data_IF_522997387902
#
_entry.id   IF_522997387902
#
_cell.length_a   1.000
_cell.length_b   1.000
_cell.length_c   1.000
_cell.angle_alpha   90.00
_cell.angle_beta   90.00
_cell.angle_gamma   90.00
#
_symmetry.space_group_name_H-M   'P 1'
#
loop_
_entity.id
_entity.type
_entity.pdbx_description
1 polymer ?
#
# COMPACT_ATOMS: atom_id res chain seq x y z
N UNK A 1 13.85 75.02 52.57
CA UNK A 1 13.05 75.09 51.50
C UNK A 1 13.53 73.52 50.39
N UNK A 2 12.71 72.70 50.59
CA UNK A 2 13.07 71.41 49.27
C UNK A 2 12.58 71.25 47.86
N UNK A 3 13.20 72.03 46.86
CA UNK A 3 13.36 72.29 45.69
C UNK A 3 12.29 70.98 44.82
N UNK A 4 11.24 70.58 44.51
CA UNK A 4 10.78 69.61 44.11
C UNK A 4 10.90 69.42 42.45
N UNK A 5 12.12 68.51 42.23
CA UNK A 5 12.24 68.34 41.05
C UNK A 5 10.98 67.22 40.11
N UNK A 6 10.64 68.64 39.55
CA UNK A 6 9.37 67.90 38.46
C UNK A 6 10.19 67.46 37.47
N UNK A 7 10.34 66.23 37.24
CA UNK A 7 10.88 65.60 35.43
C UNK A 7 9.92 65.47 34.93
N UNK A 8 10.27 66.44 34.07
CA UNK A 8 9.40 66.80 32.50
C UNK A 8 9.40 65.06 31.91
N UNK A 9 7.84 64.73 31.40
CA UNK A 9 7.94 63.55 31.24
C UNK A 9 8.07 63.85 29.63
N UNK A 10 8.87 63.57 28.71
CA UNK A 10 9.07 63.47 27.19
C UNK A 10 7.85 62.76 27.15
N UNK A 11 6.56 63.07 26.32
CA UNK A 11 5.67 62.45 25.51
C UNK A 11 5.96 61.58 24.56
N UNK A 12 5.65 60.71 24.04
CA UNK A 12 5.69 60.34 22.84
C UNK A 12 5.53 61.00 21.89
N UNK A 13 5.98 61.12 20.75
CA UNK A 13 5.78 61.83 19.70
C UNK A 13 4.20 61.08 18.64
N UNK A 14 3.34 61.36 18.01
CA UNK A 14 2.64 61.09 17.47
C UNK A 14 3.18 60.01 16.09
N UNK A 15 4.66 61.09 16.03
CA UNK A 15 4.93 60.17 14.27
C UNK A 15 5.91 58.53 15.00
N UNK A 16 6.26 58.97 16.38
CA UNK A 16 7.40 57.16 17.01
C UNK A 16 6.50 56.40 17.05
N UNK A 17 5.08 56.79 17.86
CA UNK A 17 3.86 55.84 17.70
C UNK A 17 3.56 55.33 16.18
N UNK A 18 3.21 56.00 15.53
CA UNK A 18 2.74 55.40 13.80
C UNK A 18 4.14 54.95 13.29
N UNK A 19 5.66 54.84 13.35
CA UNK A 19 6.29 54.50 12.98
C UNK A 19 6.64 52.99 13.93
N UNK A 20 6.43 52.87 15.16
CA UNK A 20 6.09 51.57 15.72
C UNK A 20 5.51 50.61 15.32
N UNK A 21 3.91 51.18 15.31
CA UNK A 21 2.85 50.27 14.06
C UNK A 21 3.30 49.80 13.26
N UNK A 22 3.64 50.55 12.63
CA UNK A 22 4.51 50.10 11.23
C UNK A 22 5.56 48.81 11.40
N UNK A 23 6.10 49.32 12.16
CA UNK A 23 7.47 47.98 12.47
C UNK A 23 6.48 47.06 12.72
N UNK A 24 5.75 46.95 13.69
CA UNK A 24 4.50 45.80 14.14
C UNK A 24 3.94 44.90 13.05
N UNK A 25 3.50 45.80 12.46
CA UNK A 25 2.53 45.49 11.19
C UNK A 25 3.22 44.59 10.23
N UNK A 26 4.37 45.11 9.97
CA UNK A 26 5.63 44.53 9.13
C UNK A 26 5.72 43.02 9.78
N UNK A 27 6.89 42.98 10.85
CA UNK A 27 6.86 42.34 11.56
C UNK A 27 5.85 41.00 11.77
N UNK A 28 4.71 41.14 12.29
CA UNK A 28 3.76 40.37 12.40
C UNK A 28 3.20 39.99 10.77
N UNK A 29 3.24 40.44 9.58
CA UNK A 29 3.53 39.77 8.40
C UNK A 29 4.52 38.99 8.16
N UNK A 30 5.62 39.19 8.37
CA UNK A 30 6.71 38.37 8.23
C UNK A 30 6.62 37.08 8.91
N UNK A 31 6.59 37.20 10.19
CA UNK A 31 5.91 36.05 11.38
C UNK A 31 4.73 34.83 11.32
N UNK A 32 3.76 35.98 10.29
CA UNK A 32 2.60 35.34 9.57
C UNK A 32 2.93 34.14 8.89
N UNK A 33 3.91 34.35 7.57
CA UNK A 33 4.05 34.03 6.24
C UNK A 33 5.00 32.41 7.16
N UNK A 34 6.02 32.97 7.93
CA UNK A 34 6.79 31.59 8.58
C UNK A 34 6.53 30.66 9.33
N UNK A 35 5.19 31.27 10.25
CA UNK A 35 4.31 30.00 10.94
C UNK A 35 3.81 29.09 9.99
N UNK A 36 3.39 29.88 8.86
CA UNK A 36 2.20 29.30 7.68
C UNK A 36 3.04 27.77 6.76
N UNK A 37 4.27 28.50 6.71
CA UNK A 37 5.42 27.62 5.49
C UNK A 37 5.89 26.33 6.75
N UNK A 38 6.25 26.68 8.12
CA UNK A 38 7.05 25.61 8.62
C UNK A 38 5.64 24.07 9.45
N UNK A 39 4.75 25.05 9.64
CA UNK A 39 3.55 24.06 9.33
C UNK A 39 2.78 23.10 8.52
N UNK A 40 3.23 24.00 6.90
CA UNK A 40 2.75 23.23 6.28
C UNK A 40 4.01 22.15 5.79
N UNK A 41 4.93 22.31 6.04
CA UNK A 41 6.32 21.53 5.63
C UNK A 41 6.13 20.23 7.14
N UNK A 42 5.81 20.32 8.50
CA UNK A 42 5.58 19.04 9.27
C UNK A 42 4.00 18.68 9.17
N UNK A 43 3.31 19.08 8.10
CA UNK A 43 2.02 18.57 7.81
C UNK A 43 2.60 17.53 6.79
N UNK A 44 3.00 18.27 5.82
CA UNK A 44 3.53 17.58 4.86
C UNK A 44 4.62 15.91 5.32
N UNK A 45 5.65 16.22 5.89
CA UNK A 45 6.48 14.83 6.80
C UNK A 45 5.86 14.16 7.40
N UNK A 46 4.65 14.56 7.87
CA UNK A 46 3.35 13.21 9.03
C UNK A 46 3.11 12.65 7.74
N UNK A 47 2.33 13.02 6.89
CA UNK A 47 1.29 12.85 5.43
C UNK A 47 2.43 11.76 5.12
N UNK A 48 3.62 12.12 4.85
CA UNK A 48 4.37 11.71 4.02
C UNK A 48 4.70 9.71 5.16
N UNK A 49 5.37 10.22 6.13
CA UNK A 49 5.48 9.52 7.60
C UNK A 49 4.08 7.92 6.96
N UNK A 50 2.63 8.90 7.73
CA UNK A 50 1.49 7.98 8.20
C UNK A 50 1.23 6.90 6.25
N UNK A 51 1.66 7.42 5.14
CA UNK A 51 1.75 6.78 4.12
C UNK A 51 2.73 5.56 3.88
N UNK A 52 3.98 5.96 4.20
CA UNK A 52 4.95 4.90 4.67
C UNK A 52 4.61 3.86 4.85
N UNK A 53 3.81 3.89 6.62
CA UNK A 53 3.27 3.68 7.89
C UNK A 53 2.31 2.15 6.97
N UNK A 54 1.58 3.00 6.45
CA UNK A 54 0.29 2.11 5.27
C UNK A 54 1.10 1.00 4.10
N UNK A 55 2.07 1.31 3.84
CA UNK A 55 2.73 0.84 2.65
C UNK A 55 3.61 -0.47 3.18
N UNK A 56 4.06 -0.06 4.49
CA UNK A 56 4.65 -0.94 5.62
C UNK A 56 4.12 -2.16 5.69
N UNK A 57 2.99 -1.46 6.36
CA UNK A 57 1.65 -2.16 6.92
C UNK A 57 0.95 -3.48 5.40
N UNK A 58 0.41 -2.96 4.15
CA UNK A 58 0.41 -3.75 3.09
C UNK A 58 1.46 -4.77 3.07
N UNK A 59 2.80 -4.05 2.78
CA UNK A 59 3.83 -4.91 1.86
C UNK A 59 5.28 -5.66 3.13
N UNK A 60 5.31 -5.10 4.16
CA UNK A 60 6.07 -5.81 5.20
C UNK A 60 7.07 -4.90 4.89
N UNK A 61 8.45 -5.17 5.61
CA UNK A 61 9.48 -3.85 6.15
C UNK A 61 10.54 -4.80 5.49
N UNK A 62 10.68 -4.36 3.95
CA UNK A 62 11.86 -5.62 3.27
C UNK A 62 13.47 -5.23 3.33
N UNK A 63 13.50 -4.59 4.00
CA UNK A 63 14.86 -4.49 5.33
C UNK A 63 15.41 -5.05 6.39
N UNK A 64 14.58 -5.65 6.89
CA UNK A 64 14.54 -6.79 8.64
C UNK A 64 14.91 -7.84 7.61
N UNK A 65 16.32 -8.36 8.53
CA UNK A 65 16.87 -9.62 8.05
C UNK A 65 16.81 -9.66 9.85
N UNK A 66 16.34 -10.65 10.00
CA UNK A 66 16.28 -11.49 10.84
C UNK A 66 17.47 -12.57 11.23
N UNK A 67 18.36 -12.65 11.86
CA UNK A 67 19.10 -13.99 12.11
C UNK A 67 19.68 -14.41 10.57
N UNK A 68 19.92 -13.80 9.61
CA UNK A 68 20.37 -13.86 8.33
C UNK A 68 19.22 -14.57 7.26
N UNK A 69 17.89 -14.47 7.95
CA UNK A 69 16.43 -14.63 7.04
C UNK A 69 15.62 -13.50 6.77
N UNK A 70 15.42 -13.42 5.41
CA UNK A 70 14.84 -11.51 5.30
C UNK A 70 13.28 -12.13 6.30
N UNK A 71 12.89 -10.95 7.09
CA UNK A 71 11.34 -11.00 7.36
C UNK A 71 10.36 -10.93 6.58
N UNK A 72 9.57 -11.89 6.45
CA UNK A 72 8.39 -11.80 5.23
C UNK A 72 7.00 -11.26 6.76
N UNK A 73 6.94 -10.25 6.52
CA UNK A 73 5.45 -9.40 7.21
C UNK A 73 4.30 -8.86 6.19
N UNK A 74 3.32 -8.14 7.07
CA UNK A 74 2.61 -7.37 6.16
C UNK A 74 1.63 -8.15 5.89
N UNK A 75 0.32 -7.34 5.64
CA UNK A 75 -1.19 -7.99 5.24
C UNK A 75 -1.12 -9.22 4.33
N UNK A 76 0.08 -8.67 3.11
CA UNK A 76 -0.37 -9.57 2.01
C UNK A 76 0.40 -10.87 2.11
N UNK A 77 1.63 -11.02 3.17
CA UNK A 77 2.40 -11.75 3.59
C UNK A 77 1.46 -12.99 4.14
N UNK A 78 0.71 -12.35 5.25
CA UNK A 78 -0.23 -13.18 5.99
C UNK A 78 -1.19 -13.51 5.69
N UNK A 79 -2.27 -12.58 4.75
CA UNK A 79 -3.51 -12.95 3.90
C UNK A 79 -3.08 -13.84 2.60
N UNK A 80 -2.54 -13.31 1.77
CA UNK A 80 -2.44 -13.73 0.33
C UNK A 80 -2.80 -12.68 -0.27
N UNK A 81 -3.64 -11.64 0.03
CA UNK A 81 -4.20 -10.66 -0.72
C UNK A 81 -3.82 -9.25 -0.15
N UNK A 82 -4.11 -8.37 -1.31
CA UNK A 82 -3.91 -6.90 -1.08
C UNK A 82 -5.17 -6.58 -0.02
N UNK A 83 -5.35 -5.58 1.02
CA UNK A 83 -6.92 -5.36 1.80
C UNK A 83 -7.74 -4.85 0.53
N UNK A 84 -9.12 -5.22 0.69
CA UNK A 84 -10.16 -4.48 -0.20
C UNK A 84 -10.35 -2.99 0.49
N UNK A 85 -10.11 -2.02 1.84
CA UNK A 85 -9.90 -1.36 2.32
C UNK A 85 -8.73 -1.47 3.31
N UNK A 86 -8.65 -0.14 3.39
CA UNK A 86 -7.47 0.07 4.68
C UNK A 86 -7.98 -0.10 6.01
N UNK A 87 -8.97 -0.52 6.35
CA UNK A 87 -10.07 -0.52 7.42
C UNK A 87 -9.12 -2.21 7.86
N UNK A 88 -9.14 -3.67 6.72
CA UNK A 88 -8.90 -4.64 7.25
C UNK A 88 -6.76 -4.63 7.84
N UNK A 89 -6.47 -3.69 7.56
CA UNK A 89 -5.13 -3.49 8.20
C UNK A 89 -5.51 -3.20 10.04
N UNK A 90 -6.68 -2.89 10.30
CA UNK A 90 -7.13 -2.76 11.85
C UNK A 90 -7.39 -3.56 12.37
N UNK A 91 -8.28 -4.63 11.88
CA UNK A 91 -9.07 -5.70 13.03
C UNK A 91 -8.94 -6.76 11.62
N UNK A 92 -9.11 -8.30 12.27
CA UNK A 92 -9.09 -9.28 12.38
C UNK A 92 -11.07 -10.00 11.91
N UNK A 93 -11.90 -9.01 12.50
CA UNK A 93 -13.05 -9.39 13.43
C UNK A 93 -14.03 -9.65 11.86
N UNK A 94 -13.78 -9.06 10.82
CA UNK A 94 -14.92 -8.58 10.02
C UNK A 94 -15.36 -7.23 9.81
N UNK A 95 -16.00 -7.27 8.99
CA UNK A 95 -16.34 -5.77 9.32
C UNK A 95 -17.73 -4.98 8.24
N UNK A 96 -18.81 -4.16 8.26
CA UNK A 96 -19.23 -4.18 7.35
C UNK A 96 -19.18 -2.68 6.68
N UNK A 97 -19.34 -2.81 5.16
CA UNK A 97 -19.16 -1.74 4.40
C UNK A 97 -20.10 -0.75 4.70
N UNK A 98 -21.36 -0.80 5.23
CA UNK A 98 -22.07 -0.19 5.71
C UNK A 98 -21.64 0.39 6.94
N UNK A 99 -21.38 1.79 7.45
CA UNK A 99 -21.11 2.59 9.02
C UNK A 99 -22.25 2.17 10.14
N UNK A 100 -23.47 1.79 9.80
CA UNK A 100 -24.38 1.46 10.79
C UNK A 100 -24.11 0.37 11.63
N UNK A 101 -23.92 -0.54 10.66
CA UNK A 101 -23.88 -2.00 11.06
C UNK A 101 -22.31 -2.78 11.18
N UNK A 102 -21.25 -1.45 11.30
CA UNK A 102 -19.69 -1.41 11.07
C UNK A 102 -19.52 -2.89 11.72
N UNK A 103 -19.70 -3.17 12.89
CA UNK A 103 -19.15 -4.06 13.94
C UNK A 103 -20.12 -5.28 14.12
N UNK A 104 -21.66 -5.15 12.72
CA UNK A 104 -22.46 -6.39 13.49
C UNK A 104 -23.03 -7.28 11.92
N UNK A 105 -22.62 -8.54 12.14
CA UNK A 105 -22.99 -9.56 10.92
C UNK A 105 -24.18 -9.34 10.28
N UNK A 106 -24.84 -9.90 11.56
CA UNK A 106 -26.49 -9.92 11.72
C UNK A 106 -27.56 -8.92 10.63
N UNK A 107 -27.09 -7.69 11.38
CA UNK A 107 -27.94 -5.92 10.76
C UNK A 107 -26.92 -6.01 9.62
N UNK A 108 -25.96 -6.35 9.55
CA UNK A 108 -24.91 -5.82 8.01
C UNK A 108 -26.20 -6.87 6.99
N UNK A 109 -26.00 -7.88 6.56
CA UNK A 109 -26.88 -9.14 6.06
C UNK A 109 -28.17 -8.95 5.72
N UNK A 110 -29.15 -8.40 7.12
CA UNK A 110 -29.93 -8.07 6.99
C UNK A 110 -30.21 -6.92 6.29
N UNK A 111 -29.64 -5.82 6.47
CA UNK A 111 -29.83 -4.52 5.58
C UNK A 111 -29.31 -4.61 4.22
N UNK A 112 -28.44 -5.36 3.85
CA UNK A 112 -28.21 -5.66 2.59
C UNK A 112 -29.13 -5.84 1.54
N UNK A 113 -29.56 -7.32 2.30
CA UNK A 113 -30.56 -8.39 2.03
C UNK A 113 -31.73 -7.05 1.80
N UNK A 114 -32.36 -5.91 2.17
CA UNK A 114 -33.27 -5.10 2.53
C UNK A 114 -32.87 -3.95 1.38
N UNK A 115 -31.81 -3.45 1.23
CA UNK A 115 -31.25 -2.90 0.50
C UNK A 115 -30.90 -2.94 -1.30
N UNK A 116 -31.32 -4.87 -1.50
CA UNK A 116 -30.99 -4.56 -2.78
C UNK A 116 -29.46 -4.83 -3.25
N UNK A 117 -28.47 -4.19 -2.21
CA UNK A 117 -27.20 -4.13 -2.76
C UNK A 117 -26.03 -4.81 -1.79
N UNK A 118 -25.43 -6.13 -2.65
CA UNK A 118 -24.82 -7.32 -2.25
C UNK A 118 -23.73 -6.44 -1.57
N UNK A 119 -23.12 -5.41 -2.65
CA UNK A 119 -21.91 -4.62 -2.37
C UNK A 119 -21.79 -4.20 -0.32
N UNK A 120 -22.71 -4.05 0.46
CA UNK A 120 -22.98 -3.82 1.46
C UNK A 120 -23.13 -5.13 2.59
N UNK A 121 -22.81 -6.39 1.65
CA UNK A 121 -22.76 -7.57 2.47
C UNK A 121 -21.59 -7.54 3.39
N UNK A 122 -21.84 -8.32 5.02
CA UNK A 122 -20.84 -8.71 6.12
C UNK A 122 -19.48 -8.77 4.99
N UNK A 123 -18.31 -8.21 5.44
CA UNK A 123 -16.86 -9.03 5.43
C UNK A 123 -16.48 -9.86 6.12
N UNK A 124 -16.51 -11.33 6.25
CA UNK A 124 -15.94 -12.32 6.77
C UNK A 124 -14.74 -11.42 7.34
N UNK A 125 -14.57 -12.01 8.53
CA UNK A 125 -13.13 -11.77 8.89
C UNK A 125 -11.94 -12.42 8.48
N UNK A 126 -10.91 -12.17 8.33
CA UNK A 126 -9.73 -12.48 8.20
C UNK A 126 -9.10 -14.02 8.42
N UNK A 127 -9.81 -14.02 9.61
CA UNK A 127 -9.79 -15.82 10.05
C UNK A 127 -7.98 -15.66 10.30
N UNK A 128 -7.49 -16.87 11.33
CA UNK A 128 -6.04 -17.28 12.07
C UNK A 128 -5.15 -16.72 11.49
N UNK A 129 -4.87 -16.37 9.72
CA UNK A 129 -3.82 -15.94 9.04
C UNK A 129 -3.50 -14.84 9.60
N UNK A 130 -4.64 -13.79 9.92
CA UNK A 130 -4.42 -12.19 9.99
C UNK A 130 -3.27 -12.36 11.26
N UNK A 131 -2.20 -11.98 12.04
CA UNK A 131 -1.02 -11.41 12.43
C UNK A 131 -1.08 -10.18 13.39
N UNK A 132 -2.21 -9.46 13.04
CA UNK A 132 -2.17 -8.05 13.72
C UNK A 132 -2.63 -7.19 13.24
N UNK A 133 -3.34 -6.22 14.15
CA UNK A 133 -3.24 -4.19 13.46
C UNK A 133 -2.24 -4.57 12.93
N UNK A 134 -1.98 -3.75 11.27
CA UNK A 134 -0.57 -3.66 10.94
C UNK A 134 -0.22 -2.27 11.26
N UNK A 135 -1.23 -1.59 11.77
CA UNK A 135 -1.74 0.22 11.54
C UNK A 135 -1.62 0.59 13.09
N UNK A 136 -1.19 2.09 13.46
CA UNK A 136 -1.69 2.18 15.07
C UNK A 136 -1.59 3.05 14.82
N UNK A 137 -1.90 3.88 15.99
CA UNK A 137 -2.07 5.40 16.01
C UNK A 137 -3.11 6.24 15.41
N UNK A 138 -4.25 4.99 15.34
CA UNK A 138 -5.58 6.21 14.53
C UNK A 138 -5.87 6.50 15.75
N UNK A 139 -6.79 8.00 15.11
CA UNK A 139 -7.79 8.62 16.20
C UNK A 139 -9.54 8.33 16.08
N UNK A 140 -10.02 8.59 16.95
CA UNK A 140 -11.32 7.90 16.66
C UNK A 140 -12.49 9.14 16.54
N UNK A 141 -12.72 9.53 15.44
CA UNK A 141 -13.76 10.47 14.79
C UNK A 141 -15.28 9.92 15.11
N UNK A 142 -16.13 10.43 15.71
CA UNK A 142 -17.70 10.98 15.83
C UNK A 142 -18.38 11.48 14.84
N UNK A 143 -19.37 10.90 13.78
CA UNK A 143 -19.98 11.50 12.89
C UNK A 143 -21.40 10.93 12.79
N UNK A 144 -22.57 11.70 12.29
CA UNK A 144 -23.90 11.70 11.89
C UNK A 144 -24.06 10.39 10.64
N UNK A 145 -24.13 9.44 10.42
CA UNK A 145 -24.90 8.74 9.49
C UNK A 145 -26.53 7.97 9.84
N UNK A 146 -26.77 8.38 8.71
CA UNK A 146 -28.58 8.42 9.10
C UNK A 146 -29.16 8.71 10.47
N UNK A 147 -29.04 10.33 10.82
CA UNK A 147 -29.20 10.04 12.50
C UNK A 147 -28.75 9.68 13.46
N UNK A 148 -27.83 8.34 13.28
CA UNK A 148 -27.28 8.21 14.04
C UNK A 148 -25.64 8.46 14.01
N UNK A 149 -25.22 8.73 15.55
CA UNK A 149 -23.95 8.92 15.79
C UNK A 149 -23.35 7.59 15.80
N UNK A 150 -22.44 7.36 14.85
CA UNK A 150 -21.50 6.55 14.42
C UNK A 150 -19.90 6.56 15.02
N UNK A 151 -19.24 6.19 15.81
CA UNK A 151 -17.10 6.26 15.61
C UNK A 151 -16.54 5.00 14.81
N UNK A 152 -15.67 5.49 14.75
CA UNK A 152 -14.63 4.93 13.82
C UNK A 152 -13.18 5.01 13.98
N UNK A 153 -12.23 4.38 13.72
CA UNK A 153 -10.80 4.83 13.83
C UNK A 153 -10.89 5.26 12.38
N UNK A 154 -10.15 6.54 12.27
CA UNK A 154 -9.27 7.58 11.33
C UNK A 154 -7.55 7.38 11.35
N UNK A 155 -7.17 7.13 10.22
CA UNK A 155 -5.25 7.53 10.35
C UNK A 155 -5.55 8.05 8.79
N UNK A 156 -5.91 9.88 9.33
CA UNK A 156 -6.30 11.05 8.09
C UNK A 156 -4.32 11.18 7.40
N UNK A 157 -4.64 11.92 6.88
CA UNK A 157 -3.05 12.56 6.29
C UNK A 157 -3.09 13.99 7.69
N UNK A 158 -1.84 14.78 7.62
CA UNK A 158 -1.41 15.55 8.21
C UNK A 158 -2.77 16.83 7.88
N UNK A 159 -3.54 16.97 6.81
CA UNK A 159 -4.14 18.22 6.53
C UNK A 159 -5.54 17.97 7.31
N UNK A 160 -5.90 16.84 7.20
CA UNK A 160 -6.94 16.33 8.00
C UNK A 160 -8.18 15.74 6.90
N UNK A 161 -8.07 15.75 5.74
CA UNK A 161 -8.59 15.08 4.58
C UNK A 161 -9.52 14.12 4.78
N UNK A 162 -10.65 14.77 3.97
CA UNK A 162 -11.81 13.63 4.15
C UNK A 162 -12.08 12.81 2.91
N UNK A 163 -12.74 11.50 2.25
CA UNK A 163 -12.65 11.50 1.27
C UNK A 163 -13.55 12.34 0.38
N UNK A 164 -14.16 13.39 0.55
CA UNK A 164 -14.99 14.31 0.12
C UNK A 164 -13.83 14.84 -1.18
N UNK A 165 -12.62 14.55 -0.38
CA UNK A 165 -11.58 15.31 -1.61
C UNK A 165 -11.85 14.56 -3.09
N UNK A 166 -12.09 13.15 -3.31
CA UNK A 166 -12.07 12.63 -4.01
C UNK A 166 -13.41 11.89 -4.87
N UNK A 167 -14.45 12.50 -4.21
CA UNK A 167 -15.52 12.58 -4.00
C UNK A 167 -16.42 12.68 -5.26
N UNK A 168 -16.40 11.87 -6.39
CA UNK A 168 -17.47 12.16 -7.44
C UNK A 168 -18.58 13.46 -7.50
N UNK A 169 -18.82 14.67 -8.10
CA UNK A 169 -19.91 15.39 -7.80
C UNK A 169 -21.70 14.48 -7.83
N UNK A 170 -21.01 13.12 -8.37
CA UNK A 170 -22.78 11.78 -8.60
C UNK A 170 -22.68 11.46 -7.34
N UNK A 171 -21.44 11.35 -6.21
CA UNK A 171 -21.44 10.70 -5.41
C UNK A 171 -22.10 11.13 -4.39
N UNK A 172 -23.35 10.47 -4.00
CA UNK A 172 -24.24 10.74 -2.39
C UNK A 172 -23.65 11.06 -1.34
N UNK A 173 -23.84 11.80 -0.06
CA UNK A 173 -23.56 12.06 1.03
C UNK A 173 -23.14 10.57 1.72
N UNK A 174 -23.73 9.77 1.70
CA UNK A 174 -23.54 8.53 2.56
C UNK A 174 -22.45 7.45 1.42
N UNK A 175 -22.08 7.47 0.48
CA UNK A 175 -21.64 6.84 -0.38
C UNK A 175 -20.01 7.70 -0.03
N UNK A 176 -19.88 8.73 -0.29
CA UNK A 176 -18.74 9.53 0.26
C UNK A 176 -18.30 9.04 1.55
N UNK A 177 -19.35 9.00 2.92
CA UNK A 177 -19.31 8.84 4.15
C UNK A 177 -18.29 7.30 4.16
N UNK A 178 -19.14 6.48 3.77
CA UNK A 178 -18.97 4.89 3.68
C UNK A 178 -17.17 5.15 3.30
N UNK A 179 -16.87 5.69 1.72
CA UNK A 179 -15.70 5.37 1.81
C UNK A 179 -14.33 5.67 2.46
N UNK A 180 -15.00 7.00 3.16
CA UNK A 180 -14.23 7.89 4.16
C UNK A 180 -14.02 6.51 5.35
N UNK A 181 -14.92 6.03 6.02
CA UNK A 181 -14.84 5.21 6.79
C UNK A 181 -14.12 3.76 6.80
N UNK A 182 -14.15 3.19 5.36
CA UNK A 182 -13.48 2.79 4.79
C UNK A 182 -11.38 2.63 4.85
N UNK A 183 -11.60 3.92 4.61
CA UNK A 183 -10.11 4.26 3.73
C UNK A 183 -9.58 5.46 4.43
N UNK A 184 -10.08 5.76 5.52
CA UNK A 184 -9.46 6.61 6.58
C UNK A 184 -9.18 8.01 5.60
N UNK A 185 -10.27 8.50 4.73
CA UNK A 185 -9.78 9.92 4.02
C UNK A 185 -8.99 9.43 2.69
N UNK A 186 -7.95 8.47 2.29
CA UNK A 186 -7.17 8.33 1.68
C UNK A 186 -7.93 7.97 0.45
N UNK A 187 -7.32 8.11 -0.74
CA UNK A 187 -8.01 7.33 -2.01
C UNK A 187 -6.82 5.81 -2.29
N UNK A 188 -7.63 4.96 -1.72
CA UNK A 188 -6.93 4.07 -1.97
C UNK A 188 -7.69 3.10 -3.35
N UNK A 189 -6.89 2.56 -4.18
CA UNK A 189 -7.27 1.69 -5.36
C UNK A 189 -6.47 0.84 -5.83
N UNK A 190 -7.23 -0.70 -6.05
CA UNK A 190 -6.24 -2.02 -6.30
C UNK A 190 -6.63 -1.72 -7.85
N UNK A 191 -5.44 -1.50 -8.73
CA UNK A 191 -5.84 -2.32 -10.35
C UNK A 191 -5.86 -3.64 -10.39
N UNK A 192 -6.88 -4.50 -10.31
CA UNK A 192 -6.58 -6.23 -10.31
C UNK A 192 -6.20 -6.65 -11.64
N UNK A 193 -6.14 -5.74 -12.32
CA UNK A 193 -5.60 -6.23 -14.19
C UNK A 193 -3.76 -6.32 -13.87
N UNK A 194 -3.18 -5.33 -13.09
CA UNK A 194 -1.89 -4.91 -13.07
C UNK A 194 -1.21 -5.11 -11.82
N UNK A 195 -1.94 -5.16 -10.82
CA UNK A 195 -1.86 -6.17 -9.23
C UNK A 195 -1.51 -4.13 -8.77
N UNK A 196 -1.40 -3.38 -8.94
CA UNK A 196 -0.81 -2.24 -8.53
C UNK A 196 -2.00 -1.48 -7.71
N UNK A 197 -1.18 -0.96 -6.44
CA UNK A 197 -1.83 -0.02 -5.35
C UNK A 197 -2.09 1.03 -5.22
N UNK A 198 -2.51 1.70 -5.28
CA UNK A 198 -2.55 3.11 -5.27
C UNK A 198 -3.04 3.96 -4.22
N UNK A 199 -1.99 4.86 -3.67
CA UNK A 199 -2.28 5.44 -2.31
C UNK A 199 -2.52 6.82 -2.06
N UNK A 200 -3.10 7.52 -2.59
CA UNK A 200 -3.27 9.46 -2.75
C UNK A 200 -3.38 9.68 -1.19
N UNK A 201 -2.90 11.00 -0.66
CA UNK A 201 -3.48 12.40 0.26
C UNK A 201 -3.93 13.42 -0.88
N UNK A 202 -4.62 14.25 -0.73
CA UNK A 202 -5.27 14.82 -1.30
C UNK A 202 -4.61 16.41 -1.08
N UNK A 203 -3.42 16.23 0.32
CA UNK A 203 -2.39 17.68 0.48
C UNK A 203 -3.09 18.98 0.96
N UNK A 204 -2.69 19.43 0.86
CA UNK A 204 -3.08 21.26 1.62
C UNK A 204 -4.37 21.63 0.94
N UNK A 205 -4.82 21.54 -0.26
CA UNK A 205 -6.24 22.47 -0.63
C UNK A 205 -7.20 21.23 -0.89
N UNK A 206 -7.17 19.87 -0.38
CA UNK A 206 -8.01 19.03 0.21
C UNK A 206 -8.75 18.72 -1.62
N UNK A 207 -8.39 19.24 -2.15
CA UNK A 207 -8.76 18.87 -3.86
C UNK A 207 -7.90 17.84 -4.19
N UNK A 208 -8.66 16.51 -5.36
CA UNK A 208 -8.02 16.32 -6.38
C UNK A 208 -7.16 16.38 -7.11
N UNK A 209 -5.78 16.14 -7.38
CA UNK A 209 -5.16 16.87 -8.28
C UNK A 209 -5.65 16.58 -9.95
N UNK A 210 -6.01 17.83 -10.16
CA UNK A 210 -6.66 18.12 -11.89
C UNK A 210 -6.06 16.62 -13.03
N UNK A 211 -4.54 16.45 -12.58
CA UNK A 211 -3.82 15.33 -13.48
C UNK A 211 -4.64 13.76 -13.23
N UNK A 212 -5.17 13.78 -11.76
CA UNK A 212 -5.47 12.11 -11.20
C UNK A 212 -6.65 11.64 -12.18
N UNK A 213 -7.88 13.01 -12.80
CA UNK A 213 -8.78 12.50 -13.68
C UNK A 213 -7.45 12.60 -15.00
N UNK A 214 -8.20 11.33 -16.10
CA UNK A 214 -7.64 11.47 -17.44
C UNK A 214 -8.73 12.62 -18.51
N UNK A 215 -9.30 13.88 -17.44
CA UNK A 215 -9.25 15.04 -18.31
C UNK A 215 -8.32 15.77 -18.93
N UNK A 216 -8.43 15.63 -20.45
CA UNK A 216 -7.29 16.35 -21.05
C UNK A 216 -7.15 17.64 -20.49
N UNK A 217 -6.19 18.46 -19.70
CA UNK A 217 -5.75 19.75 -19.52
C UNK A 217 -6.26 20.52 -20.68
N UNK A 218 -7.22 21.06 -20.43
CA UNK A 218 -7.29 22.27 -21.48
C UNK A 218 -6.04 23.07 -20.82
N UNK A 219 -5.51 23.52 -21.61
CA UNK A 219 -4.22 24.90 -21.66
C UNK A 219 -5.61 25.92 -21.85
N UNK A 220 -5.19 26.90 -21.06
CA UNK A 220 -5.99 28.16 -21.56
C UNK A 220 -5.22 28.72 -22.50
N UNK A 221 -5.17 29.62 -23.17
CA UNK A 221 -4.79 30.33 -24.56
C UNK A 221 -3.20 31.49 -24.10
N UNK A 222 -2.77 30.88 -22.90
CA UNK A 222 -1.96 31.08 -22.40
C UNK A 222 -0.53 30.07 -22.17
N UNK A 223 -1.14 29.19 -22.29
CA UNK A 223 -0.43 27.87 -21.83
C UNK A 223 -0.16 27.14 -20.51
N UNK A 224 -0.90 28.17 -19.75
CA UNK A 224 -1.62 27.64 -18.09
C UNK A 224 -2.35 26.81 -18.02
N UNK A 225 -2.27 25.59 -17.76
CA UNK A 225 -2.98 24.44 -16.88
C UNK A 225 -3.57 24.87 -15.74
N UNK A 226 -4.38 24.23 -15.17
CA UNK A 226 -5.10 24.27 -13.52
C UNK A 226 -4.13 24.18 -12.51
N UNK A 227 -2.69 22.96 -13.28
CA UNK A 227 -1.39 22.66 -12.29
C UNK A 227 -0.46 24.04 -12.33
N UNK A 228 -0.67 25.02 -12.64
CA UNK A 228 0.46 26.09 -12.64
C UNK A 228 0.06 26.82 -12.00
N UNK A 229 -1.34 26.84 -11.14
CA UNK A 229 -2.02 27.48 -9.61
C UNK A 229 -1.75 26.83 -8.83
N UNK A 230 -1.77 25.60 -8.72
CA UNK A 230 -1.38 24.65 -7.96
C UNK A 230 -0.40 24.24 -7.66
N UNK A 231 0.52 24.03 -8.41
CA UNK A 231 2.31 24.01 -8.11
C UNK A 231 3.30 24.65 -7.53
N UNK A 232 2.25 26.04 -7.06
CA UNK A 232 2.40 27.36 -5.93
C UNK A 232 2.37 26.55 -4.83
N UNK A 233 1.35 25.40 -4.10
CA UNK A 233 1.31 25.10 -3.10
C UNK A 233 1.40 23.26 -3.18
N UNK A 234 2.38 22.79 -3.95
CA UNK A 234 3.15 21.31 -3.84
C UNK A 234 4.22 21.21 -4.36
N UNK A 235 5.34 22.10 -3.87
CA UNK A 235 6.32 22.45 -4.11
C UNK A 235 7.30 21.18 -3.57
N UNK A 236 6.45 19.78 -2.86
CA UNK A 236 7.39 19.57 -2.03
C UNK A 236 7.02 17.76 -2.04
N UNK A 237 6.33 17.32 -3.37
CA UNK A 237 6.22 15.79 -3.97
C UNK A 237 7.37 16.08 -5.22
N UNK A 238 7.98 15.60 -5.03
CA UNK A 238 8.83 15.15 -6.15
C UNK A 238 7.59 14.73 -7.56
N UNK A 239 7.42 15.16 -8.33
CA UNK A 239 6.48 14.86 -9.50
C UNK A 239 6.46 15.33 -10.87
N UNK A 240 7.55 15.17 -11.59
CA UNK A 240 7.90 15.57 -12.91
C UNK A 240 9.09 14.88 -13.32
N UNK A 241 9.44 13.42 -13.69
CA UNK A 241 10.34 13.52 -14.93
C UNK A 241 9.45 13.02 -16.12
N UNK A 242 10.53 14.05 -16.95
CA UNK A 242 10.37 14.33 -18.84
C UNK A 242 10.57 13.05 -18.64
N UNK A 243 10.10 11.98 -19.81
CA UNK A 243 10.48 10.93 -20.46
C UNK A 243 10.49 11.55 -22.09
N UNK A 244 11.44 11.94 -22.39
CA UNK A 244 11.72 11.97 -23.76
C UNK A 244 10.91 10.64 -24.90
N UNK A 245 9.80 10.72 -25.60
CA UNK A 245 9.09 9.66 -26.40
C UNK A 245 10.71 9.95 -27.89
N UNK A 246 11.69 8.60 -27.15
CA UNK A 246 12.29 8.47 -28.83
C UNK A 246 11.65 7.88 -30.00
N UNK A 247 11.39 9.11 -30.21
CA UNK A 247 11.02 8.58 -32.18
C UNK A 247 11.30 10.60 -32.92
N UNK A 248 11.74 10.74 -34.12
CA UNK A 248 11.21 11.94 -34.38
C UNK A 248 10.91 11.65 -35.56
N UNK A 249 9.43 12.03 -36.18
CA UNK A 249 8.86 12.08 -36.94
C UNK A 249 7.56 13.04 -37.07
N UNK A 250 7.58 14.48 -37.34
CA UNK A 250 6.24 14.87 -37.48
C UNK A 250 5.26 15.25 -36.28
N UNK A 251 5.88 16.22 -35.61
CA UNK A 251 5.02 17.04 -34.56
C UNK A 251 5.09 16.46 -33.12
N UNK A 252 5.71 17.97 -32.95
CA UNK A 252 6.06 17.76 -31.03
C UNK A 252 4.93 17.68 -30.25
N UNK A 253 4.30 16.92 -30.14
CA UNK A 253 3.42 16.40 -29.02
C UNK A 253 3.87 15.62 -27.72
N UNK A 254 3.96 16.64 -26.98
CA UNK A 254 4.73 16.00 -25.42
C UNK A 254 3.19 15.08 -24.99
N UNK A 255 3.31 13.89 -25.10
CA UNK A 255 2.65 12.75 -24.14
C UNK A 255 3.67 13.11 -22.71
N UNK A 256 2.51 13.61 -21.78
CA UNK A 256 2.76 14.03 -20.40
C UNK A 256 2.26 12.40 -20.04
N UNK A 257 3.12 11.53 -20.05
CA UNK A 257 3.18 9.89 -18.65
C UNK A 257 3.69 10.53 -17.60
N UNK A 258 2.93 10.74 -16.91
CA UNK A 258 3.56 10.78 -15.55
C UNK A 258 2.96 9.62 -14.66
N UNK A 259 3.21 8.85 -14.24
CA UNK A 259 3.24 7.04 -13.43
C UNK A 259 3.90 7.97 -11.92
N UNK A 260 2.98 8.56 -10.92
CA UNK A 260 3.06 8.68 -9.85
C UNK A 260 2.35 7.53 -8.84
N UNK A 261 2.77 6.43 -8.91
CA UNK A 261 2.14 5.71 -7.64
C UNK A 261 3.14 5.75 -6.70
N UNK A 262 2.55 6.44 -5.63
CA UNK A 262 3.64 6.12 -4.45
C UNK A 262 4.01 4.84 -3.83
N UNK A 263 3.25 3.57 -4.11
CA UNK A 263 3.61 2.12 -4.27
C UNK A 263 4.30 1.68 -5.56
N UNK A 264 5.00 1.87 -5.69
CA UNK A 264 5.26 1.72 -7.29
C UNK A 264 5.12 0.63 -8.20
N UNK A 265 4.76 1.43 -9.56
CA UNK A 265 4.02 0.31 -10.18
C UNK A 265 5.42 -0.52 -10.49
N UNK A 266 6.18 -1.03 -10.00
CA UNK A 266 7.04 -1.72 -10.00
C UNK A 266 7.31 -2.84 -9.16
N UNK A 267 6.83 -2.32 -7.65
CA UNK A 267 7.69 -2.78 -6.67
C UNK A 267 6.14 -4.38 -6.22
N UNK A 268 4.79 -4.12 -6.88
CA UNK A 268 4.31 -5.36 -6.76
C UNK A 268 3.53 -5.20 -8.51
N UNK A 269 4.40 -5.81 -9.08
CA UNK A 269 3.17 -6.28 -10.45
C UNK A 269 3.06 -7.81 -10.40
N UNK A 270 2.05 -7.37 -10.25
CA UNK A 270 0.98 -8.96 -10.50
C UNK A 270 1.04 -8.53 -11.97
N UNK A 271 2.22 -9.30 -12.40
CA UNK A 271 2.47 -9.38 -13.98
C UNK A 271 1.44 -10.67 -14.59
N UNK A 272 0.35 -10.50 -15.05
CA UNK A 272 -0.33 -11.26 -15.74
C UNK A 272 0.03 -11.75 -16.84
N UNK A 273 0.96 -10.78 -17.41
CA UNK A 273 1.77 -10.67 -18.55
C UNK A 273 2.60 -11.75 -17.82
N UNK A 274 2.50 -12.91 -17.89
CA UNK A 274 3.75 -14.21 -18.02
C UNK A 274 5.07 -14.04 -17.01
N UNK A 275 5.05 -14.89 -16.17
CA UNK A 275 6.56 -15.34 -15.86
C UNK A 275 6.99 -15.51 -17.44
N UNK A 276 7.87 -14.77 -17.80
CA UNK A 276 8.56 -15.43 -19.39
C UNK A 276 9.05 -16.85 -19.01
N UNK A 277 8.47 -17.35 -19.73
CA UNK A 277 7.91 -18.72 -20.02
C UNK A 277 8.49 -20.05 -18.76
N UNK A 278 9.78 -19.86 -18.60
CA UNK A 278 10.43 -20.43 -17.96
C UNK A 278 11.89 -19.63 -16.78
N UNK A 279 10.78 -19.98 -15.72
CA UNK A 279 11.41 -19.91 -14.29
C UNK A 279 11.88 -21.47 -13.69
N UNK A 280 13.21 -21.33 -14.23
CA UNK A 280 13.49 -22.82 -13.97
C UNK A 280 14.13 -22.76 -12.68
N UNK A 281 13.67 -23.78 -11.59
CA UNK A 281 14.38 -24.35 -10.38
C UNK A 281 15.18 -25.46 -10.79
N UNK A 282 16.70 -25.68 -10.87
CA UNK A 282 17.54 -26.57 -11.19
C UNK A 282 18.05 -26.98 -9.77
N UNK A 283 17.00 -28.37 -9.58
CA UNK A 283 17.74 -29.06 -8.23
C UNK A 283 18.92 -29.97 -8.55
N UNK A 284 19.63 -29.96 -8.09
CA UNK A 284 20.65 -31.26 -8.19
C UNK A 284 20.98 -31.81 -7.20
N UNK A 285 19.66 -33.41 -6.91
CA UNK A 285 19.72 -33.94 -5.91
C UNK A 285 20.89 -34.82 -6.21
N UNK A 286 22.25 -35.03 -5.50
CA UNK A 286 23.26 -36.37 -5.64
C UNK A 286 22.67 -37.53 -4.80
N UNK A 287 22.39 -38.88 -5.48
CA UNK A 287 22.46 -39.89 -4.73
C UNK A 287 21.39 -39.95 -3.95
N UNK A 288 19.93 -40.09 -4.69
CA UNK A 288 18.78 -40.17 -4.07
C UNK A 288 18.65 -42.06 -3.92
N UNK A 289 18.04 -42.33 -2.86
CA UNK A 289 17.56 -43.84 -2.71
C UNK A 289 16.61 -44.19 -3.02
N UNK A 290 16.79 -45.47 -4.36
CA UNK A 290 15.71 -45.36 -5.09
C UNK A 290 14.17 -45.73 -4.35
N UNK A 291 13.22 -44.39 -4.94
CA UNK A 291 12.03 -44.31 -4.12
C UNK A 291 12.05 -42.89 -3.54
N UNK A 292 12.92 -41.96 -3.65
CA UNK A 292 12.34 -41.16 -3.11
C UNK A 292 12.44 -39.87 -4.54
N UNK A 293 11.97 -38.57 -4.22
CA UNK A 293 11.58 -37.32 -4.91
C UNK A 293 11.30 -36.08 -4.33
N UNK A 294 12.25 -35.47 -5.04
CA UNK A 294 11.86 -33.67 -4.30
C UNK A 294 10.12 -33.21 -4.32
N UNK A 295 9.96 -32.78 -3.35
CA UNK A 295 8.64 -32.52 -3.15
C UNK A 295 8.43 -30.90 -3.13
N UNK A 296 7.68 -29.94 -3.55
CA UNK A 296 7.75 -28.62 -3.29
C UNK A 296 6.08 -28.17 -2.84
N UNK A 297 6.23 -27.75 -1.67
CA UNK A 297 4.95 -27.19 -1.27
C UNK A 297 4.72 -25.46 -1.07
N UNK A 298 3.93 -25.58 -1.19
CA UNK A 298 3.77 -23.62 -0.47
C UNK A 298 3.69 -23.88 1.07
N UNK A 299 4.11 -22.98 1.49
CA UNK A 299 4.27 -22.97 3.36
C UNK A 299 3.19 -22.46 3.67
N UNK A 300 2.20 -22.18 3.20
CA UNK A 300 0.85 -21.10 3.81
C UNK A 300 -0.07 -21.96 3.46
N UNK A 301 -0.66 -23.40 3.25
CA UNK A 301 -1.62 -23.88 3.25
C UNK A 301 -0.86 -25.04 3.87
N UNK A 302 -1.90 -25.67 4.84
CA UNK A 302 -2.49 -27.23 5.27
C UNK A 302 -2.73 -28.11 3.91
N UNK A 303 -2.72 -27.50 2.58
CA UNK A 303 -3.37 -28.42 1.79
C UNK A 303 -2.52 -28.91 1.14
N UNK A 304 -2.28 -30.37 1.05
CA UNK A 304 -1.43 -31.15 0.44
C UNK A 304 -2.48 -31.68 -0.57
N UNK A 305 -2.62 -30.23 -1.32
CA UNK A 305 -2.49 -30.70 -3.03
C UNK A 305 -1.36 -30.31 -3.63
N UNK A 306 -0.89 -30.90 -4.70
CA UNK A 306 0.12 -30.59 -5.97
C UNK A 306 1.45 -30.88 -5.34
N UNK A 307 1.89 -32.35 -5.21
CA UNK A 307 2.90 -32.87 -4.93
C UNK A 307 3.05 -33.45 -6.69
N UNK A 308 4.31 -32.60 -7.11
CA UNK A 308 4.90 -33.58 -8.64
C UNK A 308 5.86 -34.59 -7.88
N UNK A 309 5.71 -35.66 -8.73
CA UNK A 309 6.71 -36.90 -8.34
C UNK A 309 7.25 -36.61 -9.90
N UNK A 310 8.82 -37.00 -10.31
CA UNK A 310 9.22 -37.61 -11.52
C UNK A 310 9.84 -39.29 -10.54
N UNK A 311 9.10 -40.20 -11.19
CA UNK A 311 9.64 -41.92 -11.31
C UNK A 311 10.65 -41.99 -11.63
N UNK A 312 11.65 -41.53 -12.24
CA UNK A 312 12.80 -42.00 -13.38
C UNK A 312 14.08 -41.76 -12.00
N UNK A 313 14.43 -43.15 -11.96
CA UNK A 313 15.84 -43.00 -11.55
C UNK A 313 16.88 -42.41 -12.01
N UNK A 314 17.15 -41.15 -11.67
CA UNK A 314 18.13 -40.19 -11.71
C UNK A 314 19.81 -40.54 -12.18
N UNK A 315 20.21 -40.33 -12.98
CA UNK A 315 21.70 -40.48 -13.21
C UNK A 315 22.18 -39.19 -14.11
N UNK A 316 21.27 -38.05 -13.85
CA UNK A 316 21.82 -36.73 -14.59
C UNK A 316 20.46 -35.61 -13.45
N UNK A 317 21.51 -34.33 -13.49
CA UNK A 317 20.57 -33.42 -13.34
C UNK A 317 19.15 -33.06 -13.86
N UNK A 318 18.02 -32.86 -12.55
CA UNK A 318 16.60 -32.34 -12.90
C UNK A 318 16.59 -31.01 -13.16
N UNK A 319 16.29 -30.58 -14.16
CA UNK A 319 15.79 -29.15 -14.39
C UNK A 319 14.38 -29.43 -14.05
N UNK A 320 13.77 -28.56 -13.26
CA UNK A 320 12.44 -28.64 -13.59
C UNK A 320 12.07 -27.50 -13.51
N UNK A 321 11.76 -27.37 -15.10
CA UNK A 321 11.12 -26.03 -16.01
C UNK A 321 9.11 -25.81 -15.50
N UNK A 322 9.23 -25.03 -14.85
CA UNK A 322 7.38 -24.55 -14.34
C UNK A 322 6.71 -24.65 -15.83
N UNK A 323 7.08 -24.73 -16.40
CA UNK A 323 6.10 -24.83 -17.94
C UNK A 323 5.62 -26.14 -17.99
N UNK A 324 5.76 -27.19 -16.96
CA UNK A 324 5.20 -28.08 -16.85
C UNK A 324 3.80 -28.22 -15.53
N UNK A 325 3.96 -27.44 -14.92
CA UNK A 325 2.64 -26.99 -13.70
C UNK A 325 1.56 -26.51 -14.78
N UNK A 326 0.87 -27.23 -15.67
CA UNK A 326 -0.14 -27.35 -16.05
C UNK A 326 -1.64 -28.04 -15.15
N UNK A 327 -2.55 -26.99 -14.65
CA UNK A 327 -3.79 -27.22 -13.86
C UNK A 327 -3.30 -26.81 -12.63
N UNK A 328 -3.02 -25.82 -11.88
CA UNK A 328 -3.40 -25.95 -10.45
C UNK A 328 -3.97 -24.32 -10.35
N UNK A 329 -5.21 -24.12 -10.94
CA UNK A 329 -5.59 -22.82 -10.74
C UNK A 329 -7.06 -23.05 -9.95
N UNK A 330 -6.94 -23.03 -9.06
CA UNK A 330 -8.03 -22.44 -8.32
C UNK A 330 -8.26 -20.61 -8.49
N UNK A 331 -9.54 -20.25 -8.75
CA UNK A 331 -9.46 -19.19 -9.18
C UNK A 331 -9.28 -17.81 -8.78
N UNK A 332 -8.48 -18.06 -7.82
CA UNK A 332 -7.59 -16.55 -7.56
C UNK A 332 -6.30 -16.82 -8.31
N UNK A 333 -5.72 -15.91 -9.17
CA UNK A 333 -4.89 -16.05 -9.99
C UNK A 333 -3.64 -15.54 -9.04
N UNK A 334 -3.14 -15.96 -7.82
CA UNK A 334 -1.99 -15.63 -7.20
C UNK A 334 -1.00 -16.34 -7.23
N UNK A 335 -0.34 -16.59 -7.85
CA UNK A 335 0.81 -17.74 -8.13
C UNK A 335 1.90 -17.16 -8.17
N UNK A 336 2.37 -15.69 -8.21
CA UNK A 336 3.44 -15.17 -8.28
C UNK A 336 4.25 -14.59 -7.18
N UNK A 337 3.73 -15.10 -6.09
CA UNK A 337 4.60 -14.78 -4.32
C UNK A 337 4.18 -15.40 -3.72
N UNK A 338 5.64 -15.95 -2.89
CA UNK A 338 5.27 -17.05 -2.04
C UNK A 338 6.38 -17.78 -1.34
N UNK A 339 6.24 -18.38 -0.48
CA UNK A 339 7.13 -19.24 0.60
C UNK A 339 7.07 -20.23 0.03
N UNK A 340 8.09 -21.11 -0.39
CA UNK A 340 8.05 -22.39 -0.76
C UNK A 340 8.78 -23.05 -0.17
N UNK A 341 8.50 -24.69 0.14
CA UNK A 341 10.05 -25.73 0.64
C UNK A 341 9.73 -26.47 -0.01
N UNK A 342 10.99 -27.04 0.28
CA UNK A 342 11.47 -28.11 -0.88
C UNK A 342 11.68 -29.16 0.52
N UNK A 343 11.24 -30.35 0.41
CA UNK A 343 11.89 -31.43 0.99
C UNK A 343 12.04 -32.64 -0.03
N UNK A 344 12.16 -34.16 0.70
CA UNK A 344 12.23 -35.15 -0.14
C UNK A 344 11.08 -36.17 0.77
N UNK A 345 10.48 -36.99 -0.21
CA UNK A 345 9.44 -37.54 0.01
C UNK A 345 9.86 -38.87 -0.11
N UNK A 346 8.95 -40.05 0.18
CA UNK A 346 8.81 -41.12 -0.87
C UNK A 346 7.76 -41.08 -1.61
N UNK A 347 8.48 -41.30 -2.72
CA UNK A 347 7.26 -41.31 -4.18
C UNK A 347 6.26 -42.07 -4.11
N UNK A 348 6.03 -43.60 -3.19
CA UNK A 348 4.88 -44.57 -3.47
C UNK A 348 3.75 -43.69 -2.81
N UNK A 349 4.52 -42.63 -0.92
CA UNK A 349 3.54 -42.70 0.43
C UNK A 349 3.37 -41.38 0.10
N UNK A 350 4.39 -40.38 -0.52
CA UNK A 350 4.25 -38.78 -0.41
C UNK A 350 4.28 -38.36 1.09
N UNK A 351 4.95 -39.13 2.00
CA UNK A 351 5.34 -39.30 3.51
C UNK A 351 6.38 -38.69 3.32
N UNK A 352 7.08 -37.39 4.09
CA UNK A 352 8.00 -36.65 4.14
C UNK A 352 9.14 -37.68 4.88
N UNK A 353 10.53 -38.30 4.48
CA UNK A 353 11.59 -38.61 5.00
C UNK A 353 12.02 -37.70 5.93
N UNK A 354 12.05 -38.15 6.88
CA UNK A 354 12.52 -37.46 8.25
C UNK A 354 13.87 -37.09 8.37
N UNK A 355 14.88 -37.45 7.24
CA UNK A 355 16.30 -37.80 7.60
C UNK A 355 17.15 -36.84 6.86
N UNK A 356 16.39 -35.61 6.12
CA UNK A 356 17.20 -34.74 5.98
C UNK A 356 17.72 -33.58 7.34
N UNK A 357 18.57 -33.84 8.01
CA UNK A 357 19.29 -32.75 9.34
C UNK A 357 18.98 -31.80 9.43
N UNK A 358 19.44 -31.08 8.31
CA UNK A 358 19.33 -29.55 7.91
C UNK A 358 17.82 -29.16 7.68
N UNK A 359 17.50 -28.43 8.07
CA UNK A 359 15.67 -27.81 7.75
C UNK A 359 15.15 -27.80 6.50
N UNK A 360 13.80 -28.32 6.65
CA UNK A 360 13.00 -27.45 5.18
C UNK A 360 13.49 -26.58 4.83
N UNK A 361 13.98 -26.60 3.12
CA UNK A 361 14.83 -25.64 2.17
C UNK A 361 13.51 -24.68 1.68
N UNK A 362 13.37 -23.38 2.60
CA UNK A 362 12.53 -22.32 2.53
C UNK A 362 13.46 -21.48 1.11
N UNK A 363 12.52 -21.34 0.41
CA UNK A 363 12.67 -20.35 -0.79
C UNK A 363 11.43 -19.57 -0.79
N UNK A 364 11.83 -18.22 -0.55
CA UNK A 364 10.92 -17.22 -1.04
C UNK A 364 11.08 -16.69 -2.64
N UNK A 365 10.08 -16.73 -2.87
CA UNK A 365 9.85 -16.36 -4.43
C UNK A 365 9.23 -15.19 -4.30
N UNK A 366 9.81 -14.16 -5.34
CA UNK A 366 9.10 -12.63 -5.64
C UNK A 366 8.81 -12.59 -7.05
N UNK A 367 8.21 -11.69 -7.62
CA UNK A 367 7.88 -11.16 -8.96
C UNK A 367 9.30 -10.71 -9.57
N UNK A 368 10.34 -10.56 -8.26
CA UNK A 368 11.99 -9.62 -8.85
C UNK A 368 12.63 -11.11 -8.76
N UNK A 369 12.47 -12.21 -8.42
CA UNK A 369 13.65 -13.19 -8.22
C UNK A 369 13.41 -13.91 -9.90
N UNK A 370 14.69 -13.39 -10.52
CA UNK A 370 14.74 -13.98 -12.03
C UNK A 370 15.36 -15.27 -11.98
N UNK A 371 16.24 -15.72 -10.71
CA UNK A 371 17.12 -16.75 -10.66
C UNK A 371 17.64 -16.71 -9.53
N UNK A 372 16.91 -17.75 -8.59
CA UNK A 372 17.85 -18.00 -7.50
C UNK A 372 18.97 -19.09 -8.24
N UNK A 373 20.43 -18.77 -7.60
CA UNK A 373 21.42 -19.31 -7.99
C UNK A 373 21.50 -20.50 -6.69
N UNK A 374 22.36 -21.93 -7.53
CA UNK A 374 21.90 -23.19 -6.74
C UNK A 374 22.84 -23.02 -5.60
N UNK A 375 22.22 -22.75 -4.25
CA UNK A 375 22.66 -23.17 -3.00
C UNK A 375 22.61 -24.60 -2.97
N UNK A 376 23.66 -25.20 -3.39
CA UNK A 376 24.53 -26.27 -2.73
C UNK A 376 23.63 -26.95 -1.47
N UNK A 377 22.60 -27.89 -1.60
CA UNK A 377 21.95 -28.62 -0.52
C UNK A 377 22.25 -30.03 -0.67
N UNK A 378 22.91 -30.39 0.67
CA UNK A 378 23.27 -31.66 0.65
C UNK A 378 22.53 -32.68 1.45
N UNK A 379 21.61 -33.69 0.79
CA UNK A 379 20.84 -34.37 1.95
C UNK A 379 22.11 -35.42 1.92
N UNK A 380 22.44 -36.28 3.24
CA UNK A 380 23.14 -37.24 3.70
C UNK A 380 21.89 -38.44 3.94
N UNK A 381 21.53 -38.91 3.47
CA UNK A 381 20.47 -39.78 3.49
C UNK A 381 21.66 -41.40 4.08
N UNK A 382 21.73 -41.43 5.20
CA UNK A 382 22.28 -42.89 5.84
C UNK A 382 21.25 -43.64 5.76
#
# INVERSE_FOLDING_TARGET
MKQKNIRTQKGFTLLELVVVVAVLGLIANLATEFVAQNTNQERFEATKSRQTMIRQAILGTPSEILYGVPNIDGFIADIGHPPMYLRELLTSSGYCPNPEFLNSETNCNDAATASGKPDEEWRTGLGPKWNGPYISGFDLVSTKYNDMNISYPVLRDAWGNTFLAWAKPTDDEQTKLIKDVLNFGWKYEINTSSGHIYLYSAGLNGQQDPEDNNYSLQTDNAGYNAYHEQSRYEQDLPRTMYVPLSTPSNGMTHELKKEVPLIAASEYRLNKASFGSDFSIEITVNNLESGLCPRIWRGFSNVRSNTYTSSEILTSPIVLEFSELQEITDQSGFISHGVFNIDIADCSTMEAVSRCAEDDLTIAVSSTTSLISPTSWTCNIN
#
